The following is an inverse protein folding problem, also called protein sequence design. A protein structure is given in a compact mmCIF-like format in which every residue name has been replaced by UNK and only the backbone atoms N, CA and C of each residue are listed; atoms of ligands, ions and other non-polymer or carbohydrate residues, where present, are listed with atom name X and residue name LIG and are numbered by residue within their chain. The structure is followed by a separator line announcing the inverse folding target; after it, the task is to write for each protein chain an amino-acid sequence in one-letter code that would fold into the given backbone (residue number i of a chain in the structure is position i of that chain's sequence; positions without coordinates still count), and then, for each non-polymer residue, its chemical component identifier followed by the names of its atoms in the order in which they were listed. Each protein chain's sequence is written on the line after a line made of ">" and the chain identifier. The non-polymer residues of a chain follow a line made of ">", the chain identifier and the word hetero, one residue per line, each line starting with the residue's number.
data_IF_808252235384
#
_entry.id   IF_808252235384
#
_cell.length_a   1.000
_cell.length_b   1.000
_cell.length_c   1.000
_cell.angle_alpha   90.00
_cell.angle_beta   90.00
_cell.angle_gamma   90.00
#
_symmetry.space_group_name_H-M   'P 1'
#
loop_
_entity.id
_entity.type
_entity.pdbx_description
1 polymer ?
#
# COMPACT_ATOMS: atom_id res chain seq x y z
N UNK A 1 6.13 -27.37 7.78
CA UNK A 1 6.41 -26.47 8.79
C UNK A 1 6.58 -24.95 8.10
N UNK A 2 6.46 -24.31 8.71
CA UNK A 2 7.26 -22.54 8.62
C UNK A 2 5.89 -21.67 7.58
N UNK A 3 4.88 -21.18 8.78
CA UNK A 3 3.87 -20.07 8.48
C UNK A 3 4.51 -18.83 8.38
N UNK A 4 4.99 -17.67 7.62
CA UNK A 4 5.05 -16.97 7.60
C UNK A 4 5.72 -15.78 6.62
N UNK A 5 3.87 -15.75 5.71
CA UNK A 5 4.05 -14.86 4.71
C UNK A 5 2.82 -14.35 4.88
N UNK A 6 2.52 -12.86 5.12
CA UNK A 6 1.60 -12.16 5.01
C UNK A 6 1.70 -10.53 5.59
N UNK A 7 2.82 -10.61 6.63
CA UNK A 7 3.58 -8.92 6.77
C UNK A 7 4.48 -8.83 5.60
N UNK A 8 5.04 -9.36 4.65
CA UNK A 8 5.90 -9.02 3.58
C UNK A 8 5.26 -8.16 2.67
N UNK A 9 3.79 -8.69 2.21
CA UNK A 9 3.04 -7.78 1.05
C UNK A 9 2.98 -6.13 1.50
N UNK A 10 2.16 -6.25 2.80
CA UNK A 10 1.82 -5.20 2.88
C UNK A 10 3.40 -4.08 2.89
N UNK A 11 4.21 -3.79 3.57
CA UNK A 11 5.19 -3.06 3.27
C UNK A 11 5.55 -2.80 1.46
N UNK A 12 5.57 -3.94 1.03
CA UNK A 12 5.93 -3.80 -0.22
C UNK A 12 4.92 -2.99 -1.16
N UNK A 13 3.98 -3.63 -0.70
CA UNK A 13 2.26 -2.62 -1.13
C UNK A 13 2.80 -0.91 -1.28
N UNK A 14 2.84 -0.84 0.33
CA UNK A 14 3.14 0.96 0.92
C UNK A 14 4.75 1.21 0.04
N UNK A 15 5.68 0.41 -0.38
CA UNK A 15 6.65 0.95 -0.83
C UNK A 15 7.74 1.03 -0.02
N UNK A 16 7.78 0.97 1.38
CA UNK A 16 8.75 1.03 2.16
C UNK A 16 9.20 -0.15 2.80
N UNK A 17 10.68 -0.29 3.27
CA UNK A 17 10.88 -0.64 4.04
C UNK A 17 10.51 -1.82 5.34
N UNK A 18 10.33 -3.07 5.47
CA UNK A 18 10.12 -3.51 6.65
C UNK A 18 10.43 -3.08 7.80
N UNK A 19 11.71 -1.88 7.97
CA UNK A 19 12.54 -1.78 9.15
C UNK A 19 11.72 -0.41 9.08
N UNK A 20 10.91 0.38 7.92
CA UNK A 20 10.42 1.82 8.19
C UNK A 20 9.65 2.29 9.19
N UNK A 21 10.19 3.73 9.69
CA UNK A 21 9.57 3.69 11.26
C UNK A 21 8.21 4.18 10.84
N UNK A 22 7.25 4.00 11.97
CA UNK A 22 5.59 4.33 11.36
C UNK A 22 5.44 5.78 11.20
N UNK A 23 6.46 6.91 11.23
CA UNK A 23 6.44 8.10 10.21
C UNK A 23 6.42 8.08 8.76
N UNK A 24 7.51 7.00 8.26
CA UNK A 24 7.61 6.89 7.14
C UNK A 24 6.50 5.81 6.39
N UNK A 25 5.43 4.97 7.05
CA UNK A 25 4.68 3.73 6.76
C UNK A 25 3.08 4.67 6.36
N UNK A 26 3.36 6.15 7.08
CA UNK A 26 2.19 7.19 7.28
C UNK A 26 2.39 7.99 6.26
N UNK A 27 3.71 8.69 5.74
CA UNK A 27 4.14 9.06 5.11
C UNK A 27 4.21 8.55 3.44
N UNK A 28 4.13 7.22 3.32
CA UNK A 28 4.00 6.62 1.54
C UNK A 28 2.73 6.14 1.63
N UNK A 29 1.96 5.73 2.84
CA UNK A 29 0.45 5.47 2.97
C UNK A 29 -0.61 6.71 2.21
N UNK A 30 0.45 8.03 2.61
CA UNK A 30 -0.14 9.80 1.76
C UNK A 30 0.13 9.04 0.62
N UNK A 31 1.04 9.41 0.51
CA UNK A 31 1.63 9.35 -1.05
C UNK A 31 0.88 7.94 -1.47
N UNK A 32 0.61 7.39 -1.98
CA UNK A 32 -0.11 6.14 -2.24
C UNK A 32 -1.44 6.46 -2.34
N UNK A 33 -1.89 6.49 -1.16
CA UNK A 33 -3.74 6.95 -1.24
C UNK A 33 -3.77 8.13 -2.32
N UNK A 34 -2.87 9.24 -2.38
CA UNK A 34 -3.31 10.03 -3.02
C UNK A 34 -3.16 9.57 -4.71
N UNK A 35 -1.93 9.06 -4.59
CA UNK A 35 -1.50 9.22 -6.07
C UNK A 35 -2.42 8.04 -6.75
N UNK A 36 -3.03 6.76 -6.12
CA UNK A 36 -4.20 6.03 -6.36
C UNK A 36 -5.91 6.43 -6.12
N UNK A 37 -5.84 7.94 -6.29
CA UNK A 37 -7.33 8.67 -5.42
C UNK A 37 -7.63 8.13 -6.59
N UNK A 38 -9.36 7.65 -6.69
CA UNK A 38 -10.17 7.46 -7.37
C UNK A 38 -10.41 8.77 -8.26
N UNK A 39 -10.60 10.06 -7.32
CA UNK A 39 -10.84 11.19 -8.66
C UNK A 39 -9.88 11.53 -9.66
N UNK A 40 -8.46 10.91 -8.97
CA UNK A 40 -7.35 11.11 -10.41
C UNK A 40 -7.03 9.87 -10.90
N UNK A 41 -7.94 8.67 -10.64
CA UNK A 41 -8.04 7.51 -11.46
C UNK A 41 -9.31 6.81 -11.54
N UNK A 42 -10.46 7.58 -12.04
CA UNK A 42 -11.64 7.39 -12.21
C UNK A 42 -12.01 6.62 -13.33
N UNK A 43 -11.04 5.91 -14.45
CA UNK A 43 -11.48 5.10 -15.21
C UNK A 43 -10.25 4.00 -15.05
N UNK A 44 -9.61 3.73 -13.93
CA UNK A 44 -8.49 2.95 -13.95
C UNK A 44 -9.01 2.05 -13.02
N UNK A 45 -9.94 0.53 -13.35
CA UNK A 45 -10.17 -0.61 -12.06
C UNK A 45 -8.96 -1.27 -11.43
N UNK A 46 -7.85 -0.93 -11.89
CA UNK A 46 -6.31 -1.46 -10.97
C UNK A 46 -6.25 -0.55 -10.10
N UNK A 47 -6.82 0.57 -10.20
CA UNK A 47 -6.61 1.83 -9.09
C UNK A 47 -7.43 1.11 -7.76
N UNK A 48 -8.60 1.06 -7.78
CA UNK A 48 -9.27 0.14 -6.79
C UNK A 48 -8.67 -1.03 -6.15
N UNK A 49 -8.18 -2.02 -6.88
CA UNK A 49 -7.51 -3.43 -6.85
C UNK A 49 -6.57 -2.63 -5.64
N UNK A 50 -5.65 -1.91 -6.34
CA UNK A 50 -4.30 -1.27 -5.22
C UNK A 50 -4.64 -0.60 -3.98
N UNK A 51 -5.30 0.10 -4.29
CA UNK A 51 -5.90 0.84 -2.95
C UNK A 51 -6.44 0.05 -2.05
N UNK A 52 -7.54 -1.64 -2.19
CA UNK A 52 -7.64 -2.32 -1.31
C UNK A 52 -6.11 -3.37 -0.94
N UNK A 53 -5.39 -3.53 -1.57
CA UNK A 53 -4.35 -4.11 -0.86
C UNK A 53 -3.05 -2.86 -0.27
N UNK A 54 -3.87 -1.56 -0.61
CA UNK A 54 -3.17 -1.05 0.69
C UNK A 54 -3.88 -0.89 1.76
N UNK A 55 -4.92 -1.52 1.88
CA UNK A 55 -5.87 -1.52 3.28
C UNK A 55 -6.51 -2.89 3.86
N UNK A 56 -5.21 -3.92 3.44
CA UNK A 56 -5.59 -5.72 3.77
C UNK A 56 -4.53 -5.83 3.76
#
# INVERSE_FOLDING_TARGET
>A
MSTRQKKRDYYEVLGVEKNASENDIKLAYRRLARKLHPDLNKTDPKAKEKFIELQE
#
